data_IF_536042003568
#
_entry.id   IF_536042003568
#
_cell.length_a   1.000
_cell.length_b   1.000
_cell.length_c   1.000
_cell.angle_alpha   90.00
_cell.angle_beta   90.00
_cell.angle_gamma   90.00
#
_symmetry.space_group_name_H-M   'P 1'
#
loop_
_entity.id
_entity.type
_entity.pdbx_description
1 polymer ?
#
# COMPACT_ATOMS: atom_id res chain seq x y z
N UNK A 1 31.09 -29.30 2.96
CA UNK A 1 29.70 -29.20 2.39
C UNK A 1 29.95 -28.85 0.78
N UNK A 2 29.91 -30.23 -0.08
CA UNK A 2 30.48 -30.47 -1.64
C UNK A 2 29.27 -29.08 -1.99
N UNK A 3 29.93 -28.67 -3.03
CA UNK A 3 28.81 -28.00 -3.92
C UNK A 3 27.89 -28.71 -4.33
N UNK A 4 26.79 -28.50 -4.57
CA UNK A 4 25.99 -29.41 -5.89
C UNK A 4 26.36 -28.82 -7.10
N UNK A 5 26.46 -29.16 -7.77
CA UNK A 5 27.00 -29.23 -9.81
C UNK A 5 25.62 -29.09 -10.40
N UNK A 6 25.15 -28.71 -11.71
CA UNK A 6 24.45 -28.63 -12.30
C UNK A 6 24.29 -30.08 -12.94
N UNK A 7 25.11 -31.02 -12.99
CA UNK A 7 24.73 -32.45 -13.40
C UNK A 7 24.49 -33.24 -12.71
N UNK A 8 24.58 -32.84 -11.00
CA UNK A 8 24.26 -33.48 -10.02
C UNK A 8 22.34 -33.57 -9.89
N UNK A 9 21.85 -32.71 -10.65
CA UNK A 9 20.69 -32.39 -11.14
C UNK A 9 19.73 -32.83 -12.57
N UNK A 10 20.90 -33.07 -13.04
CA UNK A 10 20.88 -33.37 -14.59
C UNK A 10 20.06 -32.33 -15.26
N UNK A 11 20.79 -31.38 -15.33
CA UNK A 11 21.08 -29.93 -16.27
C UNK A 11 22.50 -30.38 -17.13
N UNK A 12 22.28 -31.06 -17.85
CA UNK A 12 23.46 -32.30 -18.96
C UNK A 12 23.90 -31.76 -20.19
N UNK A 13 22.27 -31.14 -20.82
CA UNK A 13 22.34 -30.91 -22.12
C UNK A 13 21.92 -29.56 -22.86
N UNK A 14 22.64 -29.06 -24.01
CA UNK A 14 22.86 -27.52 -24.53
C UNK A 14 21.69 -27.71 -25.62
N UNK A 15 21.21 -26.40 -26.03
CA UNK A 15 20.05 -26.64 -27.73
C UNK A 15 21.52 -26.27 -28.90
N UNK A 16 22.01 -25.23 -28.46
CA UNK A 16 23.48 -24.78 -29.64
C UNK A 16 24.47 -25.72 -29.16
N UNK A 17 24.85 -25.63 -30.37
CA UNK A 17 26.36 -26.73 -30.51
C UNK A 17 27.19 -25.73 -30.73
N UNK A 18 27.50 -24.14 -31.01
CA UNK A 18 28.36 -23.17 -30.39
C UNK A 18 29.36 -23.29 -29.14
N UNK A 19 30.39 -23.34 -29.61
CA UNK A 19 31.36 -22.93 -28.31
C UNK A 19 30.84 -21.96 -27.51
N UNK A 20 31.05 -22.14 -25.98
CA UNK A 20 30.60 -21.59 -24.76
C UNK A 20 31.73 -20.97 -24.62
N UNK A 21 31.25 -19.85 -24.19
CA UNK A 21 32.19 -18.63 -23.23
C UNK A 21 31.97 -18.32 -22.10
N UNK A 22 32.81 -17.55 -20.91
CA UNK A 22 32.53 -17.30 -19.61
C UNK A 22 32.30 -15.64 -19.59
N UNK A 23 31.48 -15.78 -18.14
CA UNK A 23 31.11 -14.59 -17.88
C UNK A 23 30.56 -14.35 -16.14
N UNK A 24 30.53 -13.21 -15.83
CA UNK A 24 30.23 -13.41 -14.20
C UNK A 24 29.10 -12.88 -14.40
N UNK A 25 28.04 -13.38 -13.77
CA UNK A 25 26.44 -13.39 -13.41
C UNK A 25 26.21 -12.54 -11.87
N UNK A 26 25.33 -11.82 -12.31
CA UNK A 26 25.07 -10.79 -11.06
C UNK A 26 26.20 -10.48 -10.00
N UNK A 27 27.37 -9.99 -10.89
CA UNK A 27 28.42 -9.47 -10.17
C UNK A 27 27.91 -8.19 -9.28
N UNK A 28 26.89 -7.66 -9.79
CA UNK A 28 26.12 -6.57 -9.07
C UNK A 28 24.70 -6.28 -8.76
N UNK A 29 24.08 -6.50 -7.95
CA UNK A 29 22.37 -6.82 -8.03
C UNK A 29 21.71 -5.83 -9.01
N UNK A 30 22.89 -4.50 -9.17
CA UNK A 30 21.86 -4.15 -10.34
C UNK A 30 22.00 -4.77 -11.82
N UNK A 31 22.72 -5.60 -11.58
CA UNK A 31 23.34 -6.21 -13.11
C UNK A 31 22.35 -7.45 -13.55
N UNK A 32 21.27 -7.13 -12.43
CA UNK A 32 20.28 -8.33 -12.77
C UNK A 32 18.96 -7.69 -12.41
N UNK A 33 18.03 -7.09 -13.41
CA UNK A 33 16.70 -5.94 -13.41
C UNK A 33 16.09 -7.45 -13.98
N UNK A 34 15.07 -7.59 -13.01
CA UNK A 34 13.59 -8.22 -13.16
C UNK A 34 12.15 -7.23 -13.05
N UNK A 35 11.63 -7.29 -14.41
CA UNK A 35 9.98 -6.97 -14.23
C UNK A 35 9.39 -7.46 -14.85
N UNK A 36 8.41 -7.17 -13.72
CA UNK A 36 6.89 -8.16 -13.89
C UNK A 36 6.51 -7.89 -15.03
N UNK A 37 5.61 -8.79 -16.13
CA UNK A 37 5.11 -8.57 -16.96
C UNK A 37 3.54 -9.00 -16.69
N UNK A 38 2.56 -8.07 -16.43
CA UNK A 38 1.15 -8.26 -16.01
C UNK A 38 0.38 -9.44 -17.17
N UNK A 39 -1.03 -9.10 -16.88
CA UNK A 39 -1.45 -10.06 -17.53
C UNK A 39 -2.03 -9.48 -18.77
N UNK A 40 -1.98 -8.28 -18.94
CA UNK A 40 -2.09 -7.65 -19.87
C UNK A 40 -1.10 -7.50 -21.13
N UNK A 41 -0.15 -8.05 -20.63
CA UNK A 41 0.97 -8.05 -21.52
C UNK A 41 2.34 -6.98 -21.15
N UNK A 42 1.96 -5.84 -19.96
CA UNK A 42 2.62 -4.73 -20.15
C UNK A 42 3.81 -4.98 -18.90
N UNK A 43 4.90 -4.52 -19.39
CA UNK A 43 6.03 -4.58 -18.66
C UNK A 43 6.03 -3.13 -17.20
N UNK A 44 5.80 -3.89 -16.55
CA UNK A 44 5.56 -3.04 -15.02
C UNK A 44 7.01 -2.56 -14.95
N UNK A 45 6.66 -0.98 -14.82
CA UNK A 45 7.82 -0.28 -14.10
C UNK A 45 7.14 0.79 -13.43
N UNK A 46 8.22 1.12 -12.62
CA UNK A 46 7.95 2.12 -11.61
C UNK A 46 8.41 3.42 -11.79
N UNK A 47 7.04 4.52 -12.58
CA UNK A 47 7.15 5.70 -13.35
C UNK A 47 6.86 7.03 -12.85
N UNK A 48 5.97 6.74 -11.48
CA UNK A 48 5.30 7.96 -10.70
C UNK A 48 5.39 7.49 -8.92
N UNK A 49 6.11 8.08 -8.28
CA UNK A 49 6.23 8.02 -6.55
C UNK A 49 4.39 8.82 -6.22
N UNK A 50 4.16 9.49 -6.66
CA UNK A 50 2.99 11.10 -6.06
C UNK A 50 1.82 9.89 -5.74
N UNK A 51 0.87 10.34 -4.98
CA UNK A 51 -0.42 9.86 -4.63
C UNK A 51 -1.34 10.67 -5.45
N UNK A 52 -2.39 9.79 -5.79
CA UNK A 52 -3.26 10.67 -6.55
C UNK A 52 -3.69 11.22 -5.78
N UNK A 53 -4.73 12.47 -6.22
CA UNK A 53 -5.13 13.73 -5.83
C UNK A 53 -6.88 13.20 -4.83
N UNK A 54 -7.06 12.20 -4.32
CA UNK A 54 -7.76 11.42 -3.16
C UNK A 54 -7.98 12.72 -2.35
N UNK A 55 -7.45 13.39 -2.24
CA UNK A 55 -7.87 14.46 -1.15
C UNK A 55 -8.93 15.55 -1.77
N UNK A 56 -8.45 15.65 -3.17
CA UNK A 56 -9.47 16.72 -3.84
C UNK A 56 -10.74 16.09 -3.77
N UNK A 57 -10.91 14.65 -4.33
CA UNK A 57 -12.32 14.37 -4.31
C UNK A 57 -13.30 14.13 -2.94
N UNK A 58 -12.44 13.79 -1.43
CA UNK A 58 -13.49 13.47 -0.56
C UNK A 58 -13.75 14.71 -0.43
N UNK A 59 -12.78 16.13 -0.09
CA UNK A 59 -13.01 17.39 -0.20
C UNK A 59 -14.60 17.93 -1.35
N UNK A 60 -14.29 17.57 -2.39
CA UNK A 60 -15.25 17.93 -3.10
C UNK A 60 -16.74 17.41 -3.02
N UNK A 61 -16.92 16.45 -2.63
CA UNK A 61 -17.70 15.20 -2.08
C UNK A 61 -18.35 15.87 -0.66
N UNK A 62 -17.32 15.84 0.06
CA UNK A 62 -17.90 16.94 1.36
C UNK A 62 -18.62 18.08 1.67
N UNK A 63 -18.23 18.83 0.55
CA UNK A 63 -18.09 20.40 0.14
C UNK A 63 -19.47 20.28 -0.70
N UNK A 64 -19.85 19.26 -1.44
CA UNK A 64 -21.49 19.35 -2.23
C UNK A 64 -21.86 18.97 -1.03
N UNK A 65 -21.96 17.65 -0.58
CA UNK A 65 -23.03 17.57 0.78
C UNK A 65 -23.30 18.46 1.44
N UNK A 66 -22.72 19.74 1.70
CA UNK A 66 -22.67 20.95 2.39
C UNK A 66 -23.57 21.73 1.68
N UNK A 67 -23.36 21.95 0.40
CA UNK A 67 -24.29 22.79 -0.60
C UNK A 67 -25.62 22.08 -0.96
N UNK A 68 -26.01 20.83 -0.77
CA UNK A 68 -27.16 20.18 -1.60
C UNK A 68 -27.67 19.74 -0.62
N UNK A 69 -27.77 19.92 1.14
CA UNK A 69 -28.61 19.38 1.96
C UNK A 69 -29.47 20.65 2.61
N UNK A 70 -30.38 20.85 2.65
CA UNK A 70 -31.34 21.91 3.75
C UNK A 70 -31.12 20.91 5.21
N UNK A 71 -29.99 22.32 5.70
CA UNK A 71 -29.39 21.68 7.10
C UNK A 71 -30.43 22.37 8.11
N UNK A 72 -31.58 22.96 7.57
CA UNK A 72 -32.62 23.77 8.60
C UNK A 72 -33.07 22.78 9.37
N UNK A 73 -33.82 21.77 9.28
CA UNK A 73 -34.36 20.63 10.55
C UNK A 73 -33.22 19.92 11.03
N UNK A 74 -32.00 20.08 10.61
CA UNK A 74 -31.04 19.99 11.57
C UNK A 74 -30.36 20.85 12.04
N UNK A 75 -30.38 22.23 12.10
CA UNK A 75 -30.23 23.47 13.05
C UNK A 75 -31.18 23.62 13.73
N UNK A 76 -32.71 23.43 13.68
CA UNK A 76 -33.63 23.53 14.46
C UNK A 76 -33.61 22.26 15.19
N UNK A 77 -33.03 20.84 15.38
CA UNK A 77 -33.00 19.99 16.48
C UNK A 77 -31.84 20.31 17.22
N UNK A 78 -30.97 21.31 16.62
CA UNK A 78 -29.75 21.81 17.75
C UNK A 78 -30.04 22.54 18.32
N UNK A 79 -31.01 23.24 17.80
CA UNK A 79 -31.45 24.62 18.33
C UNK A 79 -32.46 24.31 19.90
N UNK A 80 -32.77 23.11 19.48
CA UNK A 80 -33.94 22.64 20.99
C UNK A 80 -32.65 21.91 22.11
N UNK A 81 -31.61 21.67 21.63
CA UNK A 81 -30.34 21.00 22.21
C UNK A 81 -29.69 22.28 23.26
N UNK A 82 -29.16 23.15 22.11
CA UNK A 82 -28.02 24.03 22.78
C UNK A 82 -28.96 25.21 23.05
N UNK A 83 -29.75 25.62 22.85
CA UNK A 83 -30.43 26.99 22.09
C UNK A 83 -29.92 27.43 21.05
N UNK A 84 -30.19 29.05 20.95
CA UNK A 84 -30.61 29.79 20.38
C UNK A 84 -28.98 30.47 19.57
N UNK A 85 -28.53 30.73 20.65
CA UNK A 85 -26.97 31.35 20.60
C UNK A 85 -26.07 30.19 19.55
N UNK A 86 -25.95 29.37 20.43
CA UNK A 86 -25.11 28.13 19.89
C UNK A 86 -25.75 27.97 18.23
N UNK A 87 -27.25 27.86 18.31
CA UNK A 87 -27.19 27.21 16.78
C UNK A 87 -27.51 28.37 15.57
N UNK A 88 -27.28 29.25 16.00
CA UNK A 88 -26.99 30.66 15.05
C UNK A 88 -25.39 30.51 14.92
N UNK A 89 -24.30 30.40 15.47
CA UNK A 89 -22.49 30.61 15.58
C UNK A 89 -22.84 28.98 14.33
N UNK A 90 -23.64 28.03 14.55
CA UNK A 90 -23.31 26.88 14.33
C UNK A 90 -23.97 26.89 12.68
N UNK A 91 -24.66 27.87 11.88
CA UNK A 91 -25.00 27.95 11.39
C UNK A 91 -24.58 29.06 10.41
N UNK A 92 -23.95 29.93 10.40
CA UNK A 92 -22.97 30.95 10.49
C UNK A 92 -21.67 29.93 9.45
N UNK A 93 -21.23 29.55 10.45
CA UNK A 93 -19.81 28.17 10.50
C UNK A 93 -19.98 27.58 8.99
N UNK A 94 -21.74 26.96 8.63
CA UNK A 94 -21.68 25.96 7.86
C UNK A 94 -21.81 27.01 6.83
N UNK A 95 -22.25 28.19 6.61
CA UNK A 95 -22.58 28.71 5.56
C UNK A 95 -20.90 29.89 4.84
N UNK A 96 -20.39 30.06 6.28
CA UNK A 96 -18.78 30.56 5.98
C UNK A 96 -18.28 29.25 5.19
N UNK A 97 -18.06 28.08 5.66
CA UNK A 97 -17.55 26.39 5.12
C UNK A 97 -18.01 26.62 3.16
N UNK A 98 -19.36 27.04 3.19
CA UNK A 98 -20.03 26.73 1.94
C UNK A 98 -19.34 27.62 1.01
N UNK A 99 -19.41 29.04 1.27
CA UNK A 99 -18.76 30.35 0.54
C UNK A 99 -17.24 29.47 0.44
N UNK A 100 -16.65 29.18 0.46
CA UNK A 100 -15.15 28.66 0.70
C UNK A 100 -13.96 28.91 1.07
N UNK A 101 -14.19 30.24 2.21
CA UNK A 101 -13.31 30.85 2.71
C UNK A 101 -12.68 29.48 3.74
N UNK A 102 -11.59 29.34 3.55
CA UNK A 102 -10.92 27.77 4.26
C UNK A 102 -9.79 28.07 4.73
N UNK A 103 -10.04 28.30 6.17
CA UNK A 103 -8.69 28.15 7.03
C UNK A 103 -8.64 26.73 8.00
N UNK A 104 -7.96 25.73 7.90
CA UNK A 104 -7.92 24.66 8.53
C UNK A 104 -7.57 24.53 9.82
N UNK A 105 -7.67 26.24 10.45
CA UNK A 105 -7.70 26.01 11.76
C UNK A 105 -8.95 27.17 12.40
N UNK A 106 -9.90 27.21 11.73
CA UNK A 106 -11.29 28.22 11.96
C UNK A 106 -12.09 26.89 12.48
N UNK A 107 -12.58 27.52 14.02
CA UNK A 107 -13.44 26.38 15.07
C UNK A 107 -14.32 27.63 15.62
N UNK A 108 -15.61 27.05 15.65
CA UNK A 108 -16.24 27.91 16.77
C UNK A 108 -16.51 27.52 18.46
N UNK A 109 -16.51 28.30 19.02
CA UNK A 109 -17.12 27.94 20.45
C UNK A 109 -18.06 27.80 21.05
N UNK A 110 -18.62 27.03 21.61
CA UNK A 110 -20.27 26.63 22.26
C UNK A 110 -20.31 26.83 23.66
N UNK A 111 -21.27 27.79 24.07
CA UNK A 111 -21.51 28.44 24.93
C UNK A 111 -21.10 27.50 26.53
N UNK A 112 -20.76 28.27 27.07
CA UNK A 112 -19.98 27.25 28.48
C UNK A 112 -20.95 26.44 29.53
N UNK A 113 -20.78 24.67 29.34
CA UNK A 113 -21.88 24.41 29.63
C UNK A 113 -21.11 23.88 31.00
N UNK A 114 -21.90 23.55 32.32
CA UNK A 114 -20.92 22.34 33.64
C UNK A 114 -21.44 21.60 33.57
N UNK A 115 -22.80 21.25 32.75
CA UNK A 115 -23.06 19.97 33.18
C UNK A 115 -22.45 18.60 31.78
N UNK A 116 -22.30 18.00 32.27
CA UNK A 116 -21.14 17.04 31.76
C UNK A 116 -22.20 16.05 30.51
N UNK A 117 -23.70 15.71 31.02
CA UNK A 117 -24.62 15.33 30.13
C UNK A 117 -25.01 15.99 29.35
N UNK A 118 -25.05 17.03 29.26
CA UNK A 118 -25.21 17.78 27.83
C UNK A 118 -24.50 18.27 27.17
N UNK A 119 -22.95 18.04 28.19
CA UNK A 119 -21.97 18.11 26.50
C UNK A 119 -21.85 16.77 25.92
N UNK A 120 -22.13 15.86 26.51
CA UNK A 120 -22.11 14.07 25.58
C UNK A 120 -23.70 14.56 24.98
N UNK A 121 -24.29 14.79 25.24
CA UNK A 121 -25.40 14.67 24.34
C UNK A 121 -25.11 15.62 22.46
N UNK A 122 -24.54 16.95 22.91
CA UNK A 122 -23.66 17.39 21.92
C UNK A 122 -23.09 16.53 21.35
N UNK A 123 -21.47 16.60 21.70
CA UNK A 123 -21.05 15.57 21.21
C UNK A 123 -21.56 14.08 20.62
N UNK A 124 -22.83 13.74 20.39
CA UNK A 124 -23.46 12.29 20.05
C UNK A 124 -24.08 13.20 18.57
N UNK A 125 -24.79 14.35 19.05
CA UNK A 125 -25.90 15.12 17.93
C UNK A 125 -24.97 15.35 16.64
N UNK A 126 -23.38 15.62 16.99
CA UNK A 126 -22.25 15.86 16.16
C UNK A 126 -22.24 15.11 15.66
N UNK A 127 -21.90 13.74 16.42
CA UNK A 127 -21.34 12.51 15.29
C UNK A 127 -22.23 11.31 14.57
N UNK A 128 -23.80 11.69 15.03
CA UNK A 128 -24.75 10.80 14.40
C UNK A 128 -25.25 12.20 13.36
N UNK A 129 -25.88 13.21 13.30
CA UNK A 129 -26.04 14.00 12.02
C UNK A 129 -24.96 14.73 11.41
N UNK A 130 -24.11 15.43 11.78
CA UNK A 130 -22.76 16.30 11.28
C UNK A 130 -21.46 15.57 11.08
N UNK A 131 -21.25 14.71 10.47
CA UNK A 131 -19.96 13.69 10.68
C UNK A 131 -18.98 14.57 10.25
N UNK A 132 -18.95 15.23 9.37
CA UNK A 132 -18.15 16.43 8.89
C UNK A 132 -17.65 17.29 9.86
N UNK A 133 -17.65 17.27 10.75
CA UNK A 133 -17.42 18.39 12.24
C UNK A 133 -16.53 17.20 13.09
N UNK A 134 -15.13 17.74 13.87
CA UNK A 134 -14.93 17.21 14.90
C UNK A 134 -15.13 18.05 16.16
N UNK A 135 -15.68 17.46 16.98
CA UNK A 135 -16.08 18.35 18.31
C UNK A 135 -14.95 17.71 19.78
N UNK A 136 -14.95 18.43 20.46
CA UNK A 136 -13.68 18.69 21.24
C UNK A 136 -13.94 19.74 22.62
N UNK A 137 -14.06 18.83 24.07
CA UNK A 137 -14.19 19.67 24.84
C UNK A 137 -13.15 20.68 25.16
N UNK A 138 -13.01 21.88 25.51
CA UNK A 138 -12.06 22.83 26.52
C UNK A 138 -12.73 23.17 27.46
N UNK A 139 -11.60 23.73 28.56
CA UNK A 139 -11.78 25.02 29.57
C UNK A 139 -12.56 26.14 28.69
N UNK A 140 -13.65 26.67 29.16
CA UNK A 140 -14.49 27.89 29.28
C UNK A 140 -13.36 28.85 29.76
N UNK A 141 -13.95 30.17 28.98
CA UNK A 141 -12.92 31.67 29.31
C UNK A 141 -13.14 31.75 30.88
N UNK A 142 -13.89 30.61 31.91
CA UNK A 142 -13.67 31.55 33.14
C UNK A 142 -13.17 30.35 34.02
N UNK A 143 -12.56 29.40 33.87
CA UNK A 143 -11.92 28.19 33.85
C UNK A 143 -13.00 27.29 34.55
N UNK A 144 -13.54 27.28 35.13
CA UNK A 144 -14.85 26.48 35.83
C UNK A 144 -15.90 25.90 35.29
N UNK A 145 -15.69 26.27 34.05
CA UNK A 145 -17.31 26.16 33.27
C UNK A 145 -16.05 25.45 31.98
N UNK A 146 -17.21 24.10 31.17
CA UNK A 146 -16.16 23.45 30.17
C UNK A 146 -17.11 23.62 28.48
N UNK A 147 -16.34 24.22 27.77
CA UNK A 147 -16.95 24.18 26.66
C UNK A 147 -16.90 23.75 25.43
N UNK A 148 -17.96 23.23 24.21
CA UNK A 148 -17.63 22.48 22.98
C UNK A 148 -17.30 23.25 22.22
N UNK A 149 -15.72 22.80 21.93
CA UNK A 149 -14.98 23.46 20.58
C UNK A 149 -15.43 22.34 19.37
N UNK A 150 -15.83 23.25 18.32
CA UNK A 150 -16.45 22.67 16.93
C UNK A 150 -15.58 22.77 15.73
N UNK A 151 -15.17 22.14 15.13
CA UNK A 151 -13.81 22.25 13.96
C UNK A 151 -14.26 21.41 12.99
N UNK A 152 -14.12 21.58 11.63
CA UNK A 152 -13.98 20.60 10.54
C UNK A 152 -13.22 19.74 10.18
N UNK A 153 -13.46 18.38 10.14
CA UNK A 153 -12.71 17.51 10.32
C UNK A 153 -11.87 17.42 8.50
N UNK A 154 -10.37 18.57 8.81
CA UNK A 154 -9.14 18.40 8.10
C UNK A 154 -8.77 16.63 8.84
N UNK A 155 -8.45 15.73 7.45
CA UNK A 155 -7.37 14.90 8.34
C UNK A 155 -6.27 14.93 8.77
N UNK A 156 -6.30 16.27 8.98
CA UNK A 156 -4.48 16.54 9.72
C UNK A 156 -4.90 15.63 11.11
N UNK A 157 -3.91 15.03 11.34
CA UNK A 157 -3.49 13.69 12.30
C UNK A 157 -2.58 14.69 12.92
N UNK A 158 -3.46 15.56 14.20
CA UNK A 158 -2.36 16.07 14.87
C UNK A 158 -2.87 15.73 16.33
N UNK A 159 -2.12 15.01 17.22
CA UNK A 159 -2.91 15.19 18.78
C UNK A 159 -3.10 13.54 19.08
N UNK A 160 -2.25 12.53 19.60
CA UNK A 160 -1.59 11.31 19.57
C UNK A 160 -2.79 11.59 21.26
N UNK A 161 -4.42 10.67 21.02
CA UNK A 161 -4.99 10.17 21.96
C UNK A 161 -4.43 8.56 22.04
N UNK A 162 -3.76 8.38 22.71
CA UNK A 162 -3.63 6.71 22.88
C UNK A 162 -5.08 6.55 23.74
N UNK A 163 -5.97 6.07 23.29
CA UNK A 163 -6.54 4.77 23.54
C UNK A 163 -6.48 3.84 23.20
N UNK A 164 -6.28 2.96 24.32
CA UNK A 164 -5.84 1.54 24.12
C UNK A 164 -7.21 0.99 23.31
N UNK A 165 -7.36 0.64 22.38
CA UNK A 165 -8.70 0.39 21.55
C UNK A 165 -8.23 -1.10 21.90
N UNK A 166 -9.19 -1.45 22.89
CA UNK A 166 -9.38 -2.97 22.96
C UNK A 166 -9.29 -3.91 21.35
N UNK A 167 -8.04 -4.89 22.19
CA UNK A 167 -7.74 -5.88 21.19
C UNK A 167 -9.22 -6.41 20.06
N UNK A 168 -9.48 -5.87 19.04
CA UNK A 168 -10.87 -6.45 18.35
C UNK A 168 -10.41 -7.96 18.34
N UNK A 169 -11.34 -8.58 18.21
CA UNK A 169 -11.20 -10.27 18.13
C UNK A 169 -10.52 -10.30 17.12
N UNK A 170 -9.44 -11.10 17.24
CA UNK A 170 -8.85 -11.51 15.80
C UNK A 170 -10.00 -12.62 14.58
N UNK A 171 -10.55 -12.30 15.03
CA UNK A 171 -11.51 -13.43 14.36
C UNK A 171 -11.10 -13.55 12.90
N UNK A 172 -11.62 -14.34 12.18
CA UNK A 172 -10.76 -15.28 10.63
C UNK A 172 -11.79 -14.54 9.78
N UNK A 173 -11.03 -13.35 9.79
CA UNK A 173 -11.09 -11.94 8.59
C UNK A 173 -9.92 -11.93 7.59
N UNK A 174 -9.93 -12.21 6.38
CA UNK A 174 -9.07 -13.11 5.56
C UNK A 174 -8.03 -11.33 5.46
N UNK A 175 -8.58 -10.38 5.72
CA UNK A 175 -7.61 -8.86 5.76
C UNK A 175 -7.85 -8.27 7.01
N UNK A 176 -6.96 -7.36 7.30
CA UNK A 176 -6.52 -6.51 8.58
C UNK A 176 -7.58 -5.39 8.35
N UNK A 177 -8.74 -5.08 9.12
CA UNK A 177 -9.24 -4.33 8.89
C UNK A 177 -8.40 -2.30 9.55
N UNK A 178 -7.37 -2.82 9.93
CA UNK A 178 -6.71 -1.37 9.71
C UNK A 178 -6.20 -0.10 9.62
N UNK A 179 -7.29 0.85 9.33
CA UNK A 179 -6.57 1.72 8.40
C UNK A 179 -8.22 1.68 7.81
N UNK A 180 -9.20 0.80 7.28
CA UNK A 180 -10.57 0.95 6.41
C UNK A 180 -11.52 1.63 7.19
N UNK A 181 -11.32 2.62 8.45
CA UNK A 181 -12.26 3.35 9.04
C UNK A 181 -13.10 4.78 8.07
N UNK A 182 -13.99 4.07 7.60
CA UNK A 182 -15.16 5.02 6.64
C UNK A 182 -13.83 5.02 4.78
N UNK A 183 -14.28 3.42 4.87
CA UNK A 183 -13.64 3.24 3.33
C UNK A 183 -14.95 3.36 2.48
N UNK A 184 -14.62 4.63 1.31
CA UNK A 184 -15.77 4.67 0.67
C UNK A 184 -16.34 3.39 -0.44
N UNK A 185 -17.85 3.54 -0.43
CA UNK A 185 -17.97 2.08 -1.19
C UNK A 185 -17.75 2.51 -2.97
N UNK A 186 -17.48 3.26 -3.45
CA UNK A 186 -17.48 3.95 -4.98
C UNK A 186 -16.10 4.02 -5.39
N UNK A 187 -14.66 3.51 -4.08
CA UNK A 187 -13.76 3.53 -4.05
C UNK A 187 -13.33 1.59 -3.94
N UNK A 188 -12.60 1.00 -5.03
CA UNK A 188 -12.23 0.06 -5.29
C UNK A 188 -11.61 -0.35 -3.48
N UNK A 189 -11.67 -2.02 -3.89
CA UNK A 189 -11.08 -2.24 -1.94
C UNK A 189 -9.86 -2.51 -1.80
N UNK A 190 -9.40 -2.48 -3.03
CA UNK A 190 -7.64 -2.67 -3.07
C UNK A 190 -6.83 -1.56 -3.68
N UNK A 191 -5.97 -0.84 -3.14
CA UNK A 191 -5.06 -0.55 -3.17
C UNK A 191 -3.89 -1.07 -4.24
N UNK A 192 -3.54 -1.27 -5.42
CA UNK A 192 -2.82 -1.34 -6.69
C UNK A 192 -1.45 -0.30 -6.44
N UNK A 193 0.02 -0.76 -6.53
CA UNK A 193 0.81 0.00 -6.61
C UNK A 193 1.94 -0.96 -7.37
N UNK A 194 3.12 -0.11 -8.06
CA UNK A 194 3.93 -0.90 -8.24
C UNK A 194 5.69 -0.61 -6.82
N UNK A 195 5.78 -1.83 -6.82
CA UNK A 195 6.74 -1.62 -5.40
C UNK A 195 8.44 -2.27 -6.73
N UNK A 196 9.31 -1.36 -5.90
CA UNK A 196 10.61 -1.34 -6.34
C UNK A 196 10.89 -1.63 -5.69
N UNK A 197 12.05 -3.11 -5.69
CA UNK A 197 13.16 -3.27 -4.53
C UNK A 197 14.86 -3.51 -4.97
N UNK A 198 15.33 -3.17 -3.84
CA UNK A 198 17.14 -3.76 -4.75
C UNK A 198 17.28 -4.70 -3.37
N UNK A 199 17.97 -5.73 -3.60
CA UNK A 199 18.63 -6.24 -2.79
C UNK A 199 17.72 -6.96 -1.79
N UNK A 200 16.17 -6.68 -1.95
CA UNK A 200 15.99 -7.59 -0.84
C UNK A 200 14.41 -8.26 -1.15
N UNK A 201 14.23 -9.12 -0.35
CA UNK A 201 13.17 -10.34 -0.43
C UNK A 201 12.29 -9.58 -0.80
N UNK A 202 10.81 -9.82 -1.34
CA UNK A 202 9.64 -9.83 -1.89
C UNK A 202 8.85 -9.89 -0.49
N UNK A 203 8.94 -10.55 0.53
CA UNK A 203 8.12 -10.86 1.82
C UNK A 203 8.97 -9.69 2.62
N UNK A 204 10.18 -9.63 2.29
CA UNK A 204 11.02 -8.58 3.76
C UNK A 204 10.07 -7.57 3.21
N UNK A 205 10.33 -7.10 1.82
CA UNK A 205 10.01 -5.88 1.50
C UNK A 205 8.70 -5.29 2.17
N UNK A 206 7.52 -6.25 1.71
CA UNK A 206 5.85 -6.28 1.89
C UNK A 206 6.04 -6.11 3.17
N UNK A 207 6.69 -7.31 4.43
CA UNK A 207 6.88 -6.62 6.11
C UNK A 207 7.45 -5.71 6.62
N UNK A 208 8.35 -4.89 6.32
CA UNK A 208 8.40 -3.82 6.33
C UNK A 208 7.51 -2.69 6.30
N UNK A 209 7.02 -2.33 4.59
CA UNK A 209 5.79 -1.75 4.65
C UNK A 209 4.86 -1.97 5.53
N UNK A 210 4.47 -3.18 5.69
CA UNK A 210 3.34 -3.08 7.21
C UNK A 210 3.53 -2.85 8.22
N UNK A 211 4.68 -2.90 8.58
CA UNK A 211 5.12 -2.94 10.38
C UNK A 211 4.77 -1.48 10.23
N UNK A 212 5.13 -0.03 9.19
CA UNK A 212 5.17 0.86 9.39
C UNK A 212 3.67 1.58 9.19
N UNK A 213 3.03 0.95 7.96
CA UNK A 213 1.43 0.88 8.03
C UNK A 213 0.97 0.63 9.52
N UNK A 214 1.14 -0.31 9.97
CA UNK A 214 0.64 -0.85 11.42
C UNK A 214 -0.39 -1.78 10.63
N UNK A 215 -0.17 -2.60 9.79
CA UNK A 215 -0.99 -3.70 8.92
C UNK A 215 -0.35 -4.98 9.12
N UNK A 216 -1.13 -6.13 8.36
CA UNK A 216 -0.31 -7.84 8.45
C UNK A 216 0.38 -7.74 7.08
N UNK A 217 0.83 -8.70 7.20
CA UNK A 217 1.39 -8.64 5.37
C UNK A 217 0.62 -9.50 4.88
N UNK A 218 -0.18 -10.36 5.37
CA UNK A 218 -1.30 -10.99 4.51
C UNK A 218 -2.00 -9.74 4.05
N UNK A 219 -2.09 -8.95 3.95
CA UNK A 219 -2.66 -7.71 3.65
C UNK A 219 -2.79 -7.17 2.13
N UNK A 220 -1.38 -7.88 1.97
CA UNK A 220 -0.88 -7.63 0.68
C UNK A 220 -0.86 -9.08 -0.33
N UNK A 221 -1.37 -8.62 -1.52
CA UNK A 221 -1.45 -9.53 -2.58
C UNK A 221 -0.05 -9.26 -3.50
N UNK A 222 -0.06 -10.21 -3.81
CA UNK A 222 1.43 -9.84 -5.23
C UNK A 222 1.31 -11.29 -6.54
N UNK A 223 1.52 -11.10 -7.23
CA UNK A 223 1.21 -12.83 -8.51
C UNK A 223 2.48 -13.62 -8.40
N UNK A 224 3.76 -13.15 -7.86
CA UNK A 224 4.95 -13.93 -7.40
C UNK A 224 6.13 -13.60 -7.11
N UNK A 225 7.05 -14.00 -6.53
CA UNK A 225 8.11 -13.51 -5.50
C UNK A 225 8.77 -13.57 -6.14
N UNK A 226 10.27 -12.25 -6.92
CA UNK A 226 11.36 -11.72 -7.35
C UNK A 226 12.69 -11.89 -6.51
N UNK A 227 13.23 -12.33 -7.53
CA UNK A 227 15.21 -12.34 -6.88
C UNK A 227 15.53 -11.24 -5.86
N UNK A 228 15.84 -11.97 -4.81
CA UNK A 228 16.52 -10.88 -4.06
C UNK A 228 17.70 -10.52 -4.44
N UNK A 229 19.16 -11.03 -4.85
CA UNK A 229 20.06 -10.27 -5.24
C UNK A 229 19.58 -9.94 -6.87
N UNK A 230 18.59 -8.80 -6.97
CA UNK A 230 18.31 -8.15 -7.97
C UNK A 230 18.00 -6.66 -7.69
N UNK A 231 17.47 -6.07 -8.90
CA UNK A 231 16.90 -5.01 -8.95
C UNK A 231 15.27 -5.38 -9.48
N UNK A 232 14.41 -5.53 -8.65
CA UNK A 232 13.19 -5.84 -9.56
C UNK A 232 12.29 -5.02 -9.15
N UNK A 233 10.70 -4.52 -10.36
CA UNK A 233 9.34 -4.08 -9.92
C UNK A 233 8.49 -4.94 -10.27
N UNK A 234 7.54 -5.10 -9.40
CA UNK A 234 6.45 -5.71 -9.51
C UNK A 234 4.88 -4.88 -9.42
N UNK A 235 3.96 -5.59 -9.71
CA UNK A 235 2.94 -4.92 -9.03
C UNK A 235 2.36 -5.84 -7.49
N UNK A 236 1.61 -5.05 -6.66
CA UNK A 236 1.59 -5.18 -5.33
C UNK A 236 -0.01 -4.94 -4.88
N UNK A 237 -1.12 -5.41 -4.41
CA UNK A 237 -2.36 -4.31 -3.70
C UNK A 237 -2.07 -5.10 -2.32
N UNK A 238 -2.52 -3.77 -1.89
CA UNK A 238 -3.11 -3.91 -0.46
C UNK A 238 -4.55 -3.58 -0.28
N UNK A 239 -5.13 -4.06 1.19
CA UNK A 239 -6.76 -3.94 1.33
C UNK A 239 -6.22 -2.99 2.10
N UNK A 240 -8.09 -1.46 1.43
CA UNK A 240 -8.15 -0.72 1.67
C UNK A 240 -7.29 0.37 2.53
N UNK A 241 -5.88 0.83 1.91
CA UNK A 241 -5.14 1.64 2.02
C UNK A 241 -4.77 3.12 1.08
N UNK A 242 -4.64 4.26 1.21
CA UNK A 242 -4.63 5.13 0.73
C UNK A 242 -3.41 5.48 0.30
N UNK A 243 -3.75 5.86 -1.12
CA UNK A 243 -2.35 6.10 -1.39
C UNK A 243 -0.94 6.81 -1.16
N UNK A 244 -2.01 8.11 -0.86
CA UNK A 244 -0.93 9.27 0.25
C UNK A 244 0.14 8.69 1.59
N UNK A 245 -0.87 7.32 2.10
CA UNK A 245 -0.03 7.08 3.45
C UNK A 245 1.45 6.08 2.64
N UNK A 246 1.20 5.08 1.56
CA UNK A 246 2.39 4.37 1.02
C UNK A 246 3.56 5.17 0.61
N UNK A 247 2.93 6.83 -0.46
CA UNK A 247 3.79 7.74 -1.01
C UNK A 247 4.59 8.28 0.17
N UNK A 248 4.10 8.63 0.99
CA UNK A 248 4.29 9.36 2.33
C UNK A 248 5.89 7.89 2.95
N UNK A 249 5.48 6.88 2.70
CA UNK A 249 6.74 6.05 3.49
C UNK A 249 8.13 5.84 2.31
N UNK A 250 8.05 6.68 1.02
CA UNK A 250 9.36 6.43 0.18
C UNK A 250 10.43 7.08 0.53
N UNK A 251 10.00 8.22 1.52
CA UNK A 251 11.35 9.26 2.51
C UNK A 251 12.02 8.06 3.80
N UNK A 252 11.66 7.58 3.93
CA UNK A 252 12.29 6.15 4.92
C UNK A 252 12.31 5.19 4.80
N UNK A 253 12.24 4.23 2.95
CA UNK A 253 12.27 3.37 2.78
C UNK A 253 14.13 3.47 2.12
N UNK A 254 14.35 2.49 2.26
CA UNK A 254 16.08 2.39 2.00
C UNK A 254 15.77 1.14 1.11
N UNK A 255 16.21 1.30 -0.07
CA UNK A 255 15.91 0.44 -1.29
C UNK A 255 14.90 -0.58 -1.47
N UNK A 256 14.04 0.35 -1.35
CA UNK A 256 12.41 0.13 -1.77
C UNK A 256 11.71 1.42 -2.01
N UNK A 257 10.97 1.29 -3.08
CA UNK A 257 10.59 2.64 -3.60
C UNK A 257 8.92 1.92 -3.81
N UNK A 258 7.88 2.75 -3.68
CA UNK A 258 6.45 2.06 -3.91
C UNK A 258 5.67 3.67 -4.99
N UNK A 259 4.78 3.56 -5.59
CA UNK A 259 4.20 4.43 -6.86
C UNK A 259 3.33 3.73 -7.69
N UNK A 260 3.12 4.64 -8.45
CA UNK A 260 2.03 4.09 -9.54
C UNK A 260 0.69 3.42 -8.99
N UNK A 261 0.24 4.53 -8.20
CA UNK A 261 -0.82 3.90 -7.26
C UNK A 261 -2.35 4.09 -7.93
N UNK A 262 -3.33 3.11 -7.98
CA UNK A 262 -4.04 2.95 -8.64
C UNK A 262 -5.53 1.81 -8.02
N UNK A 263 -6.75 2.69 -8.04
CA UNK A 263 -7.54 1.93 -6.88
C UNK A 263 -8.36 0.61 -7.88
N UNK A 264 -8.30 -0.58 -7.56
CA UNK A 264 -8.85 -1.76 -8.23
C UNK A 264 -9.65 -2.53 -6.76
N UNK A 265 -11.13 -3.27 -7.59
CA UNK A 265 -11.64 -3.57 -6.66
C UNK A 265 -11.00 -5.09 -6.55
N UNK A 266 -10.03 -6.02 -6.43
CA UNK A 266 -9.99 -7.14 -6.79
C UNK A 266 -8.33 -7.25 -6.31
N UNK A 267 -7.64 -8.37 -5.41
CA UNK A 267 -6.69 -8.12 -4.87
C UNK A 267 -5.99 -8.90 -5.66
N UNK A 268 -4.60 -8.49 -6.02
CA UNK A 268 -3.88 -9.87 -6.75
C UNK A 268 -3.65 -10.92 -5.90
N UNK A 269 -3.77 -12.19 -6.86
CA UNK A 269 -3.01 -13.63 -6.60
C UNK A 269 -1.94 -14.29 -6.72
N UNK A 270 -1.46 -14.70 -6.25
CA UNK A 270 -0.19 -15.76 -6.94
C UNK A 270 -0.45 -16.92 -8.59
N UNK A 271 0.24 -16.57 -9.25
CA UNK A 271 0.09 -16.84 -10.51
C UNK A 271 -0.46 -15.56 -11.29
N UNK A 272 -0.89 -14.22 -11.27
CA UNK A 272 -1.82 -13.54 -11.78
C UNK A 272 -0.62 -12.59 -12.14
N UNK A 273 0.51 -13.01 -13.54
CA UNK A 273 1.25 -12.65 -14.51
C UNK A 273 1.55 -13.25 -15.78
N UNK A 274 1.88 -12.59 -16.44
CA UNK A 274 2.18 -13.51 -17.64
C UNK A 274 3.84 -13.61 -17.62
N UNK A 275 4.36 -13.51 -16.94
CA UNK A 275 6.15 -13.78 -17.34
C UNK A 275 6.36 -12.43 -16.46
N UNK A 276 8.19 -12.48 -16.53
CA UNK A 276 9.38 -11.51 -15.96
C UNK A 276 10.00 -11.27 -17.55
N UNK A 277 10.14 -9.34 -17.40
CA UNK A 277 11.26 -9.36 -18.73
C UNK A 277 12.66 -8.78 -17.91
N UNK A 278 13.43 -10.03 -18.33
CA UNK A 278 14.65 -10.10 -17.53
C UNK A 278 16.02 -8.79 -18.77
N UNK A 279 16.29 -8.26 -17.11
CA UNK A 279 17.87 -7.33 -18.10
C UNK A 279 19.17 -7.91 -17.24
N UNK A 280 19.78 -8.43 -18.01
CA UNK A 280 20.87 -9.31 -17.24
C UNK A 280 22.46 -8.79 -18.23
N UNK A 281 23.22 -8.50 -17.77
CA UNK A 281 24.69 -7.64 -17.38
C UNK A 281 25.37 -8.90 -16.74
N UNK A 282 26.12 -9.42 -18.37
CA UNK A 282 27.64 -10.10 -18.20
C UNK A 282 28.60 -9.52 -18.34
N UNK A 283 29.47 -9.72 -16.98
CA UNK A 283 30.63 -9.13 -17.09
C UNK A 283 31.69 -9.74 -17.11
N UNK A 284 33.01 -9.18 -17.55
CA UNK A 284 34.08 -9.88 -17.55
C UNK A 284 34.17 -11.21 -18.63
N UNK A 285 33.80 -10.33 -19.96
CA UNK A 285 33.23 -11.97 -20.57
C UNK A 285 34.30 -12.48 -21.40
N UNK A 286 34.69 -13.41 -21.45
CA UNK A 286 35.93 -13.87 -21.84
C UNK A 286 35.77 -15.28 -22.53
N UNK A 287 35.39 -14.59 -24.43
CA UNK A 287 35.24 -15.52 -25.08
C UNK A 287 35.95 -15.48 -26.26
N UNK A 288 36.78 -16.54 -27.37
CA UNK A 288 37.64 -16.38 -27.87
C UNK A 288 37.23 -15.31 -29.12
N UNK A 289 35.94 -14.97 -29.85
CA UNK A 289 35.87 -14.19 -30.34
C UNK A 289 34.47 -13.60 -29.89
N UNK A 290 34.21 -12.05 -30.43
CA UNK A 290 33.38 -11.12 -30.12
C UNK A 290 31.89 -11.90 -30.72
N UNK A 291 32.25 -12.79 -31.89
CA UNK A 291 31.00 -13.31 -32.83
C UNK A 291 30.70 -14.32 -32.23
N UNK A 292 30.91 -14.86 -31.51
CA UNK A 292 30.72 -16.29 -30.46
C UNK A 292 29.09 -16.06 -29.65
N UNK A 293 30.09 -14.87 -28.90
CA UNK A 293 29.39 -14.29 -28.16
C UNK A 293 27.90 -13.35 -28.83
N UNK A 294 28.13 -12.90 -29.84
CA UNK A 294 27.11 -12.39 -31.04
C UNK A 294 25.99 -13.86 -31.50
N UNK A 295 26.59 -14.47 -31.88
CA UNK A 295 25.87 -15.97 -32.41
C UNK A 295 25.65 -16.44 -31.50
N UNK A 296 25.79 -16.71 -30.18
CA UNK A 296 25.26 -17.43 -29.16
C UNK A 296 23.85 -16.64 -28.60
N UNK A 297 23.77 -15.24 -28.35
CA UNK A 297 22.95 -14.38 -28.30
C UNK A 297 21.85 -14.59 -29.35
N UNK A 298 22.13 -14.38 -30.53
CA UNK A 298 20.85 -14.74 -31.50
C UNK A 298 20.71 -16.06 -31.69
N UNK A 299 21.44 -17.11 -31.17
CA UNK A 299 20.70 -18.94 -31.18
C UNK A 299 19.79 -18.75 -30.14
N UNK A 300 19.73 -18.24 -29.13
CA UNK A 300 19.04 -17.91 -27.60
C UNK A 300 17.76 -17.73 -27.92
N UNK A 301 17.71 -16.34 -28.96
CA UNK A 301 16.37 -15.39 -29.46
C UNK A 301 15.68 -16.37 -30.20
N UNK A 302 16.29 -17.24 -31.66
CA UNK A 302 15.52 -17.94 -32.67
C UNK A 302 15.00 -19.17 -31.58
N UNK A 303 16.04 -20.27 -31.01
CA UNK A 303 16.20 -21.55 -30.72
C UNK A 303 15.25 -21.46 -29.29
N UNK A 304 15.74 -20.20 -28.14
CA UNK A 304 15.20 -20.57 -26.93
C UNK A 304 15.78 -21.46 -25.98
N UNK A 305 15.68 -21.72 -24.70
CA UNK A 305 16.59 -22.21 -24.11
C UNK A 305 15.90 -23.81 -23.79
N UNK A 306 16.79 -24.80 -22.69
CA UNK A 306 15.95 -26.29 -22.43
C UNK A 306 15.34 -25.66 -20.85
N UNK A 307 13.96 -25.60 -20.79
CA UNK A 307 13.27 -24.90 -19.60
C UNK A 307 13.64 -26.07 -18.38
N UNK A 308 14.61 -25.83 -17.96
CA UNK A 308 15.21 -26.80 -16.39
C UNK A 308 14.77 -26.32 -15.21
N UNK A 309 14.51 -26.52 -13.96
CA UNK A 309 14.54 -26.07 -13.22
C UNK A 309 15.83 -25.63 -12.58
N UNK A 310 15.99 -24.41 -12.08
CA UNK A 310 17.41 -24.03 -11.94
C UNK A 310 18.03 -24.88 -10.26
N UNK A 311 19.18 -24.77 -9.44
CA UNK A 311 19.95 -25.16 -9.04
C UNK A 311 19.22 -24.34 -7.84
N UNK A 312 18.26 -23.02 -7.93
CA UNK A 312 17.76 -22.17 -6.84
C UNK A 312 16.51 -23.27 -6.11
N UNK A 313 15.62 -23.26 -7.20
CA UNK A 313 14.52 -24.55 -6.80
C UNK A 313 15.04 -25.16 -5.96
N UNK A 314 15.55 -26.31 -6.72
CA UNK A 314 16.30 -27.63 -6.00
C UNK A 314 16.98 -27.53 -5.00
N UNK A 315 17.57 -26.77 -4.19
CA UNK A 315 18.37 -26.12 -3.33
C UNK A 315 16.95 -25.57 -1.87
N UNK A 316 16.35 -25.27 -2.25
CA UNK A 316 15.24 -24.28 -1.76
C UNK A 316 13.82 -25.64 -1.04
N UNK A 317 14.00 -26.56 -2.24
CA UNK A 317 13.17 -27.87 -1.86
C UNK A 317 13.81 -29.24 -1.08
N UNK A 318 15.42 -28.88 -0.73
CA UNK A 318 16.18 -29.65 -0.14
C UNK A 318 16.55 -30.93 -1.11
N UNK A 319 15.92 -31.08 -2.27
CA UNK A 319 15.73 -32.08 -2.64
C UNK A 319 16.76 -32.88 -3.08
N UNK A 320 18.16 -32.33 -3.04
CA UNK A 320 19.08 -33.78 -3.27
C UNK A 320 19.25 -34.51 -1.81
N UNK A 321 18.52 -34.42 -0.78
CA UNK A 321 17.90 -35.17 0.40
C UNK A 321 16.89 -35.35 0.97
N UNK A 322 15.87 -34.89 0.66
CA UNK A 322 14.44 -34.98 1.30
C UNK A 322 13.80 -35.88 0.66
N UNK A 323 13.44 -34.73 -0.38
CA UNK A 323 12.40 -35.16 -1.16
C UNK A 323 12.36 -37.13 -1.55
N UNK A 324 13.05 -37.54 -1.79
CA UNK A 324 13.39 -39.18 -2.29
C UNK A 324 12.93 -40.43 -0.93
N UNK A 325 13.28 -39.25 0.17
CA UNK A 325 13.44 -40.46 1.75
C UNK A 325 11.58 -40.37 2.08
N UNK A 326 10.73 -39.47 1.39
CA UNK A 326 9.51 -39.25 1.60
C UNK A 326 8.90 -40.50 0.73
N UNK A 327 9.66 -40.46 -0.28
CA UNK A 327 8.09 -41.40 -1.48
C UNK A 327 8.58 -43.19 -1.15
N UNK A 328 9.84 -43.11 -1.02
CA UNK A 328 10.09 -44.64 -0.37
C UNK A 328 10.11 -44.68 0.97
N UNK A 329 8.97 -44.97 1.53
CA UNK A 329 8.52 -45.12 2.93
C UNK A 329 8.94 -47.16 2.76
N UNK A 330 10.24 -47.54 2.90
CA UNK A 330 9.92 -48.96 3.27
C UNK A 330 10.25 -48.65 4.80
#
# INVERSE_FOLDING_TARGET
>A
MTSVEESDVGILCYISHLPGFRGILKQRYSDFIVNEVDLDGNVVHLTSLEAPSEIAEEKKEKLVDLLDKDYSPTIESFRALAGESDAEKLKEFINEIASGVNNPDEFILLSPCPDKSHRAAVHNFFKERLKLFVTDTIDGPDSVSKSVRVRLNSGSHSGSRRNSKKRKERGDKPYDSRGSDNWPENIGKFLRFHLYKENKDTQEALGLLGKMLGIQPRSFGFAGTKDKRSVSTQRVTVFKQRASRLAALNEKLIGIKVGNFCHVNDGLVLGQLQGNRFTITLRSVSAETEDTVKASATALGENGFINYFGLQILRLLGLCTKGVKFLKSE
#
